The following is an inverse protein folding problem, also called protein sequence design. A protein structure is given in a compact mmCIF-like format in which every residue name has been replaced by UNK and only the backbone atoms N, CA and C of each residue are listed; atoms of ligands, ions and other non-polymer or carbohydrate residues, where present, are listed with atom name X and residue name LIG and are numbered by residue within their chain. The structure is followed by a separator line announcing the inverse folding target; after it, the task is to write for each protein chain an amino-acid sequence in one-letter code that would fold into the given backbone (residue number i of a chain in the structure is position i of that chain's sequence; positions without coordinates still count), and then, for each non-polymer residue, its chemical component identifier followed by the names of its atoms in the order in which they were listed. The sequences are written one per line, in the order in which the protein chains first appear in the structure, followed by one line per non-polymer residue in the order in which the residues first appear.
data_IF_507289350230
#
_entry.id   IF_507289350230
#
_cell.length_a   1.000
_cell.length_b   1.000
_cell.length_c   1.000
_cell.angle_alpha   90.00
_cell.angle_beta   90.00
_cell.angle_gamma   90.00
#
_symmetry.space_group_name_H-M   'P 1'
#
loop_
_entity.id
_entity.type
_entity.pdbx_description
1 polymer ?
#
# COMPACT_ATOMS: atom_id res chain seq x y z
N UNK A 1 2.61 -27.20 3.06
CA UNK A 1 2.55 -28.07 4.05
C UNK A 1 1.86 -28.72 3.76
N UNK A 2 1.88 -29.96 4.23
CA UNK A 2 0.61 -30.90 4.23
C UNK A 2 -0.81 -30.98 5.21
N UNK A 3 -1.55 -30.97 4.59
CA UNK A 3 -2.64 -30.97 5.41
C UNK A 3 -2.41 -32.42 6.58
N UNK A 4 -2.00 -33.46 6.21
CA UNK A 4 -1.76 -34.61 7.11
C UNK A 4 -0.77 -33.85 8.55
N UNK A 5 -0.03 -33.02 8.03
CA UNK A 5 0.47 -32.20 9.46
C UNK A 5 -0.50 -31.94 10.55
N UNK A 6 -1.29 -31.24 10.12
CA UNK A 6 -2.31 -30.49 10.77
C UNK A 6 -2.78 -31.46 11.78
N UNK A 7 -3.60 -33.07 10.91
CA UNK A 7 -4.53 -34.12 11.51
C UNK A 7 -3.10 -34.25 12.40
N UNK A 8 -2.20 -34.57 12.72
CA UNK A 8 -1.40 -35.59 13.24
C UNK A 8 -0.92 -34.67 14.58
N UNK A 9 -1.12 -33.27 14.62
CA UNK A 9 -0.63 -32.90 15.89
C UNK A 9 -2.25 -32.38 16.34
N UNK A 10 -3.23 -32.67 15.86
CA UNK A 10 -4.20 -32.96 16.21
C UNK A 10 -4.95 -34.45 17.11
N UNK A 11 -4.31 -35.30 16.38
CA UNK A 11 -4.36 -37.05 17.25
C UNK A 11 -3.39 -36.28 18.26
N UNK A 12 -2.46 -35.82 18.44
CA UNK A 12 -1.63 -35.59 19.64
C UNK A 12 -2.56 -35.29 20.51
N UNK A 13 -3.27 -33.94 20.50
CA UNK A 13 -4.05 -33.36 21.59
C UNK A 13 -4.74 -34.24 21.95
N UNK A 14 -5.71 -34.81 21.03
CA UNK A 14 -6.68 -35.83 21.71
C UNK A 14 -5.83 -36.81 22.74
N UNK A 15 -4.86 -37.62 22.27
CA UNK A 15 -4.27 -38.62 23.33
C UNK A 15 -3.72 -38.03 24.46
N UNK A 16 -3.28 -36.78 24.46
CA UNK A 16 -2.37 -35.95 25.90
C UNK A 16 -3.45 -35.67 26.56
N UNK A 17 -4.82 -35.46 25.95
CA UNK A 17 -5.75 -34.91 26.72
C UNK A 17 -7.06 -36.36 27.39
N UNK A 18 -6.65 -37.27 27.33
CA UNK A 18 -7.24 -38.39 27.82
C UNK A 18 -5.63 -38.85 28.31
N UNK A 19 -4.63 -39.11 28.34
CA UNK A 19 -3.75 -39.31 29.64
C UNK A 19 -3.79 -38.08 30.61
N UNK A 20 -4.25 -36.68 30.23
CA UNK A 20 -4.54 -35.97 31.38
C UNK A 20 -5.56 -36.09 32.19
N UNK A 21 -6.80 -36.53 31.61
CA UNK A 21 -8.25 -37.48 31.90
C UNK A 21 -7.59 -38.92 32.91
N UNK A 22 -6.58 -39.18 32.61
CA UNK A 22 -6.64 -40.59 33.28
C UNK A 22 -5.91 -40.34 34.27
N UNK A 23 -5.09 -39.15 34.30
CA UNK A 23 -4.05 -38.53 35.77
C UNK A 23 -5.16 -38.15 36.67
N UNK A 24 -6.35 -37.44 36.49
CA UNK A 24 -7.13 -36.94 37.21
C UNK A 24 -7.71 -38.22 38.04
N UNK A 25 -8.30 -39.44 37.19
CA UNK A 25 -9.26 -39.92 37.79
C UNK A 25 -8.00 -40.71 38.75
N UNK A 26 -7.07 -40.66 38.89
CA UNK A 26 -5.47 -41.20 39.82
C UNK A 26 -5.67 -40.23 41.08
N UNK A 27 -6.12 -38.70 40.66
CA UNK A 27 -5.76 -38.19 41.77
C UNK A 27 -6.86 -37.79 42.69
N UNK A 28 -8.06 -38.23 41.95
CA UNK A 28 -8.94 -38.39 42.68
C UNK A 28 -9.38 -39.38 43.68
N UNK A 29 -8.44 -40.56 43.10
CA UNK A 29 -8.68 -41.77 43.70
C UNK A 29 -7.37 -41.63 44.83
N UNK A 30 -6.64 -41.01 44.76
CA UNK A 30 -5.38 -40.41 45.61
C UNK A 30 -6.40 -39.88 46.62
N UNK A 31 -6.65 -38.54 46.72
CA UNK A 31 -7.64 -37.77 46.85
C UNK A 31 -8.58 -38.50 48.00
N UNK A 32 -9.28 -39.65 47.52
CA UNK A 32 -10.47 -40.03 48.50
C UNK A 32 -9.42 -41.25 49.78
N UNK A 33 -8.55 -41.58 49.23
CA UNK A 33 -7.52 -42.62 50.30
C UNK A 33 -6.80 -42.09 50.89
N UNK A 34 -6.52 -40.21 51.03
CA UNK A 34 -6.18 -39.44 51.78
C UNK A 34 -7.19 -39.08 53.08
N UNK A 35 -8.16 -38.57 52.39
CA UNK A 35 -9.45 -38.56 53.10
C UNK A 35 -9.98 -39.32 54.93
N UNK A 36 -9.64 -41.01 53.78
CA UNK A 36 -9.89 -42.14 54.89
C UNK A 36 -8.96 -42.48 55.95
N UNK A 37 -7.63 -42.15 55.37
CA UNK A 37 -6.01 -42.41 56.08
C UNK A 37 -6.66 -41.02 56.91
N UNK A 38 -7.07 -39.79 56.77
CA UNK A 38 -7.40 -38.53 57.98
C UNK A 38 -8.35 -39.04 58.85
N UNK A 39 -9.48 -39.64 58.35
CA UNK A 39 -10.73 -39.67 59.00
C UNK A 39 -10.43 -41.03 60.23
N UNK A 40 -9.34 -41.95 59.73
CA UNK A 40 -8.91 -43.23 60.53
C UNK A 40 -7.78 -42.96 61.62
N UNK A 41 -6.66 -41.87 61.33
CA UNK A 41 -6.23 -41.20 61.99
C UNK A 41 -6.64 -40.45 63.61
N UNK A 42 -7.34 -39.99 62.72
CA UNK A 42 -8.64 -38.65 64.04
C UNK A 42 -9.27 -39.88 65.35
N UNK A 43 -8.93 -41.08 64.49
CA UNK A 43 -9.84 -42.27 65.42
C UNK A 43 -8.99 -43.30 65.79
N UNK A 44 -7.53 -42.75 65.85
CA UNK A 44 -6.47 -43.80 66.38
C UNK A 44 -6.33 -44.88 65.81
N UNK A 45 -6.61 -45.25 65.02
CA UNK A 45 -6.59 -46.92 63.98
C UNK A 45 -5.37 -46.53 63.10
N UNK A 46 -4.90 -45.74 62.96
CA UNK A 46 -3.81 -45.79 61.99
C UNK A 46 -2.33 -45.23 62.39
N UNK A 47 -0.94 -45.52 62.27
CA UNK A 47 0.04 -44.69 62.34
C UNK A 47 0.57 -43.68 61.90
N UNK A 48 0.96 -42.36 62.25
CA UNK A 48 1.17 -41.53 61.55
C UNK A 48 2.25 -41.57 60.19
N UNK A 49 3.18 -42.88 60.07
CA UNK A 49 3.67 -43.06 58.64
C UNK A 49 2.66 -43.13 57.27
N UNK A 50 1.43 -43.68 57.96
CA UNK A 50 0.54 -44.16 56.77
C UNK A 50 -0.01 -42.82 56.29
N UNK A 51 -0.51 -42.17 57.62
CA UNK A 51 -0.85 -40.87 56.92
C UNK A 51 -0.20 -40.13 55.81
N UNK A 52 1.46 -40.04 56.21
CA UNK A 52 2.22 -39.22 55.60
C UNK A 52 2.88 -39.87 54.08
N UNK A 53 2.51 -41.38 54.15
CA UNK A 53 2.46 -41.91 52.93
C UNK A 53 1.37 -41.41 51.82
N UNK A 54 -0.23 -41.30 52.90
CA UNK A 54 -0.98 -40.91 51.97
C UNK A 54 -1.08 -39.29 51.25
N UNK A 55 -0.62 -38.48 52.24
CA UNK A 55 -0.68 -37.35 51.85
C UNK A 55 0.44 -37.54 50.80
N UNK A 56 1.44 -37.81 50.32
CA UNK A 56 2.67 -37.83 49.88
C UNK A 56 1.95 -38.56 48.33
N UNK A 57 1.14 -39.76 48.11
CA UNK A 57 0.63 -40.29 47.19
C UNK A 57 -0.25 -38.87 46.62
N UNK A 58 -1.07 -38.53 47.42
CA UNK A 58 -1.84 -37.56 46.90
C UNK A 58 -1.76 -36.18 45.77
N UNK A 59 -0.64 -35.62 46.86
CA UNK A 59 0.47 -34.35 46.05
C UNK A 59 1.13 -34.83 44.46
N UNK A 60 2.16 -36.28 45.01
CA UNK A 60 2.54 -37.04 43.67
C UNK A 60 1.62 -37.34 42.39
N UNK A 61 0.22 -37.35 42.65
CA UNK A 61 -0.90 -37.44 42.19
C UNK A 61 -1.21 -36.17 41.38
N UNK A 62 -1.60 -35.32 42.15
CA UNK A 62 -1.75 -33.88 42.13
C UNK A 62 -0.82 -33.06 40.88
N UNK A 63 0.81 -33.48 41.15
CA UNK A 63 1.93 -32.83 40.59
C UNK A 63 1.84 -33.43 38.59
N UNK A 64 1.27 -35.02 38.80
CA UNK A 64 1.05 -35.59 37.74
C UNK A 64 0.23 -35.40 36.72
N UNK A 65 -1.19 -34.42 37.20
CA UNK A 65 -2.56 -33.96 36.63
C UNK A 65 -1.47 -32.76 35.97
N UNK A 66 -0.49 -31.74 36.89
CA UNK A 66 -0.19 -30.76 36.20
C UNK A 66 0.37 -30.33 35.11
N UNK A 67 1.50 -31.82 35.14
CA UNK A 67 2.58 -32.05 34.38
C UNK A 67 1.36 -32.82 32.83
N UNK A 68 0.33 -33.41 33.35
CA UNK A 68 0.18 -34.00 32.08
C UNK A 68 -0.94 -32.70 31.54
N UNK A 69 -1.30 -31.73 32.05
CA UNK A 69 -1.94 -30.76 31.36
C UNK A 69 -1.33 -29.67 31.26
N UNK A 70 0.31 -29.43 31.09
CA UNK A 70 1.12 -28.80 30.67
C UNK A 70 1.57 -29.65 29.42
N UNK A 71 1.18 -30.72 29.15
CA UNK A 71 1.84 -31.33 27.93
C UNK A 71 0.67 -31.02 27.00
N UNK A 72 -0.89 -31.02 27.56
CA UNK A 72 -2.09 -30.99 26.20
C UNK A 72 -1.40 -29.07 25.85
N UNK A 73 -1.43 -28.13 26.51
CA UNK A 73 -1.18 -26.94 26.25
C UNK A 73 -0.17 -26.59 25.44
N UNK A 74 1.00 -27.56 25.48
CA UNK A 74 2.11 -27.48 25.00
C UNK A 74 1.78 -28.25 23.17
N UNK A 75 0.89 -29.38 23.13
CA UNK A 75 0.36 -29.74 22.35
C UNK A 75 -0.80 -28.76 21.02
N UNK A 76 -1.31 -28.21 22.43
CA UNK A 76 -2.69 -27.01 21.71
C UNK A 76 -1.45 -26.36 20.42
N UNK A 77 -0.47 -25.57 21.67
CA UNK A 77 0.47 -24.59 20.97
C UNK A 77 0.57 -25.31 19.57
N UNK A 78 1.43 -26.55 19.40
CA UNK A 78 2.15 -26.95 18.45
C UNK A 78 1.02 -27.36 17.09
N UNK A 79 -0.57 -27.49 17.47
CA UNK A 79 -1.28 -27.44 16.83
C UNK A 79 -2.44 -26.18 16.15
N UNK A 80 -1.74 -25.19 17.08
CA UNK A 80 -2.22 -23.80 16.29
C UNK A 80 -1.61 -22.92 15.49
N UNK A 81 -0.06 -23.43 15.95
CA UNK A 81 1.34 -23.50 15.10
C UNK A 81 1.17 -24.15 13.53
N UNK A 82 0.63 -25.40 13.66
CA UNK A 82 0.64 -26.03 12.69
C UNK A 82 -1.05 -25.82 11.80
N UNK A 83 -1.83 -25.25 12.08
CA UNK A 83 -3.43 -24.68 11.70
C UNK A 83 -2.99 -23.09 11.03
N UNK A 84 -1.93 -22.62 11.56
CA UNK A 84 -1.64 -21.07 11.25
C UNK A 84 -0.89 -21.65 9.94
N UNK A 85 0.28 -22.19 9.95
CA UNK A 85 1.10 -22.31 8.83
C UNK A 85 0.18 -22.48 7.18
N UNK A 86 -0.79 -23.53 7.72
CA UNK A 86 -1.81 -24.37 6.53
C UNK A 86 -2.44 -23.19 6.16
N UNK A 87 -2.83 -22.22 7.15
CA UNK A 87 -3.71 -20.77 6.57
C UNK A 87 -2.65 -20.35 5.41
N UNK A 88 -1.67 -19.73 5.85
CA UNK A 88 -0.36 -19.19 5.17
C UNK A 88 -0.49 -19.93 3.49
N UNK A 89 -0.95 -21.61 3.35
CA UNK A 89 -0.48 -22.35 2.05
C UNK A 89 -1.81 -21.56 0.88
N UNK A 90 -3.04 -21.02 1.72
CA UNK A 90 -3.93 -20.10 1.22
C UNK A 90 -4.13 -18.85 1.11
N UNK A 91 -3.85 -18.05 -0.03
CA UNK A 91 -3.02 -16.94 -0.31
C UNK A 91 -4.55 -16.24 -1.08
N UNK A 92 -5.07 -15.57 -0.32
CA UNK A 92 -6.44 -14.47 -1.18
C UNK A 92 -6.19 -12.64 -1.08
N UNK A 93 -7.10 -13.05 -1.53
CA UNK A 93 -6.62 -10.91 -2.32
C UNK A 93 -6.78 -10.45 -1.49
N UNK A 94 -6.23 -9.02 -0.77
CA UNK A 94 -7.05 -8.63 0.04
C UNK A 94 -7.65 -6.96 -0.28
N UNK A 95 -8.10 -7.04 -1.15
CA UNK A 95 -9.44 -6.40 -2.07
C UNK A 95 -9.65 -6.81 -2.89
N UNK A 96 -10.78 -6.41 -3.28
CA UNK A 96 -11.97 -6.87 -4.49
C UNK A 96 -11.70 -6.03 -5.58
N UNK A 97 -11.53 -6.51 -7.07
CA UNK A 97 -10.58 -6.54 -8.01
C UNK A 97 -11.17 -6.48 -9.15
N UNK A 98 -10.08 -6.41 -10.23
CA UNK A 98 -10.05 -7.07 -11.50
C UNK A 98 -8.50 -7.40 -11.44
N UNK A 99 -7.92 -8.50 -11.50
CA UNK A 99 -6.74 -9.08 -12.20
C UNK A 99 -6.11 -8.46 -13.49
N UNK A 100 -5.21 -7.83 -13.31
CA UNK A 100 -4.51 -7.18 -14.28
C UNK A 100 -3.38 -7.62 -14.53
N UNK A 101 -2.79 -8.41 -13.88
CA UNK A 101 -1.01 -9.41 -13.95
C UNK A 101 -1.49 -10.57 -13.51
N UNK A 102 -0.56 -11.80 -13.82
CA UNK A 102 -0.20 -12.73 -13.02
C UNK A 102 1.15 -13.04 -13.28
N UNK A 103 1.58 -12.46 -12.47
CA UNK A 103 3.79 -12.88 -12.69
C UNK A 103 3.78 -14.43 -12.25
N UNK A 104 2.90 -15.41 -11.93
CA UNK A 104 3.07 -16.91 -11.69
C UNK A 104 2.38 -17.93 -12.54
N UNK A 105 2.77 -19.02 -12.97
CA UNK A 105 1.99 -19.85 -13.27
C UNK A 105 2.06 -21.01 -12.36
N UNK A 106 1.23 -21.77 -12.80
CA UNK A 106 0.51 -22.98 -12.28
C UNK A 106 1.74 -24.17 -12.00
N UNK A 107 1.62 -24.39 -11.01
CA UNK A 107 3.36 -25.30 -10.96
C UNK A 107 4.44 -24.80 -10.89
N UNK A 108 4.48 -22.98 -10.51
CA UNK A 108 5.73 -22.70 -10.72
C UNK A 108 6.26 -22.43 -9.16
N UNK A 109 7.45 -22.58 -8.04
CA UNK A 109 8.06 -22.45 -7.22
C UNK A 109 8.45 -21.42 -7.46
N UNK A 110 7.51 -20.52 -5.89
CA UNK A 110 7.98 -19.48 -5.88
C UNK A 110 8.89 -19.19 -3.93
N UNK A 111 10.01 -18.51 -4.47
CA UNK A 111 10.75 -18.33 -3.50
C UNK A 111 10.43 -16.92 -2.64
N UNK A 112 10.34 -16.89 -1.23
CA UNK A 112 9.50 -15.54 -0.77
C UNK A 112 11.16 -15.24 0.34
N UNK A 113 12.13 -16.14 0.48
CA UNK A 113 13.10 -16.13 1.16
C UNK A 113 13.72 -14.77 1.57
N UNK A 114 14.51 -13.83 0.38
CA UNK A 114 15.08 -12.34 -0.31
C UNK A 114 14.01 -11.39 -0.15
N UNK A 115 12.72 -11.70 -1.21
CA UNK A 115 12.14 -10.54 -1.31
C UNK A 115 10.64 -11.45 -1.60
N UNK A 116 9.83 -10.65 -1.59
CA UNK A 116 8.36 -11.07 -1.63
C UNK A 116 7.86 -10.64 -3.04
N UNK A 117 7.81 -11.97 -3.98
CA UNK A 117 7.48 -11.75 -5.47
C UNK A 117 6.04 -11.39 -5.64
N UNK A 118 5.90 -10.11 -6.46
CA UNK A 118 4.91 -9.94 -6.97
C UNK A 118 4.06 -11.33 -7.20
N UNK A 119 2.61 -11.92 -6.92
CA UNK A 119 1.99 -13.13 -8.07
C UNK A 119 0.92 -12.26 -8.50
N UNK A 120 0.28 -11.78 -8.18
CA UNK A 120 -0.92 -11.21 -8.64
C UNK A 120 -1.07 -9.10 -9.06
N UNK A 121 -1.39 -8.62 -10.04
CA UNK A 121 -1.85 -7.46 -9.65
C UNK A 121 -3.33 -7.00 -10.06
N UNK A 122 -4.02 -6.33 -8.88
CA UNK A 122 -5.35 -6.24 -8.99
C UNK A 122 -5.74 -4.73 -8.93
N UNK A 123 -6.45 -3.98 -9.49
CA UNK A 123 -6.73 -2.94 -9.49
C UNK A 123 -8.16 -3.17 -8.75
N UNK A 124 -8.28 -2.33 -8.22
CA UNK A 124 -9.85 -2.08 -7.21
C UNK A 124 -10.84 -1.81 -8.33
N UNK A 125 -10.55 -0.63 -9.34
CA UNK A 125 -11.54 -0.09 -9.86
C UNK A 125 -10.92 0.51 -11.24
N UNK A 126 -11.39 -0.11 -12.52
CA UNK A 126 -11.01 0.49 -13.57
C UNK A 126 -11.71 1.83 -14.12
N UNK A 127 -13.02 2.38 -13.48
CA UNK A 127 -13.47 2.91 -14.06
C UNK A 127 -12.73 4.62 -13.77
N UNK A 128 -11.84 4.75 -12.42
CA UNK A 128 -11.17 5.76 -12.24
C UNK A 128 -9.79 5.43 -12.57
N UNK A 129 -8.97 6.15 -13.02
CA UNK A 129 -7.67 5.96 -13.59
C UNK A 129 -6.88 7.50 -13.14
N UNK A 130 -5.44 7.18 -12.87
CA UNK A 130 -4.60 7.39 -12.74
C UNK A 130 -3.71 7.60 -13.91
N UNK A 131 -3.75 9.18 -14.06
CA UNK A 131 -1.93 9.54 -15.28
C UNK A 131 -0.99 10.18 -14.22
N UNK A 132 0.27 9.88 -14.71
CA UNK A 132 1.47 10.23 -13.91
C UNK A 132 2.04 10.93 -14.93
N UNK A 133 1.95 12.46 -15.27
CA UNK A 133 2.71 13.02 -16.15
C UNK A 133 3.98 13.29 -15.40
N UNK A 134 5.36 13.36 -16.20
CA UNK A 134 6.41 13.78 -15.58
C UNK A 134 6.87 15.02 -16.01
N UNK A 135 6.75 16.21 -15.48
CA UNK A 135 6.99 17.48 -15.51
C UNK A 135 8.38 18.18 -15.44
N UNK A 136 8.69 19.19 -15.96
CA UNK A 136 9.89 19.31 -15.98
C UNK A 136 10.40 20.50 -14.82
N UNK A 137 11.30 20.87 -13.95
CA UNK A 137 11.42 21.83 -12.96
C UNK A 137 10.96 23.24 -13.57
N UNK A 138 11.55 23.80 -15.10
CA UNK A 138 11.29 25.02 -15.35
C UNK A 138 9.19 24.80 -15.31
N UNK A 139 8.70 24.01 -15.01
CA UNK A 139 7.40 24.78 -15.68
C UNK A 139 6.12 23.84 -14.43
N UNK A 140 7.30 23.23 -13.46
CA UNK A 140 6.10 22.88 -12.68
C UNK A 140 5.60 24.06 -11.72
N UNK A 141 6.10 25.01 -11.59
CA UNK A 141 5.78 26.06 -10.84
C UNK A 141 4.44 26.91 -11.56
N UNK A 142 3.96 26.58 -12.62
CA UNK A 142 2.59 27.31 -13.20
C UNK A 142 1.29 26.14 -12.78
N UNK A 143 2.28 24.79 -12.58
CA UNK A 143 0.64 23.17 -12.42
C UNK A 143 0.62 23.84 -10.55
N UNK A 144 -1.20 23.67 -10.57
CA UNK A 144 -1.81 23.92 -9.18
C UNK A 144 -3.32 22.48 -9.57
N UNK A 145 -3.14 22.20 -8.29
CA UNK A 145 -4.40 21.40 -8.03
C UNK A 145 -5.29 22.07 -8.27
N UNK A 146 -6.29 21.11 -8.97
CA UNK A 146 -7.82 21.31 -9.83
C UNK A 146 -7.64 21.49 -10.98
N UNK A 147 -6.25 22.07 -12.21
CA UNK A 147 -6.05 22.78 -13.44
C UNK A 147 -6.89 21.70 -14.07
N UNK A 148 -6.88 22.53 -15.06
CA UNK A 148 -8.01 21.11 -16.37
C UNK A 148 -7.05 20.57 -16.99
N UNK A 149 -7.31 19.29 -17.98
CA UNK A 149 -5.70 18.50 -18.31
C UNK A 149 -6.67 17.93 -19.17
N UNK A 150 -5.84 18.17 -20.73
CA UNK A 150 -6.45 17.40 -21.62
C UNK A 150 -5.08 16.15 -22.42
N UNK A 151 -5.54 15.02 -22.76
CA UNK A 151 -4.54 14.18 -23.09
C UNK A 151 -4.91 13.27 -24.22
N UNK A 152 -4.41 12.12 -24.97
CA UNK A 152 -4.09 11.82 -25.76
C UNK A 152 -3.54 10.05 -25.41
N UNK A 153 -3.74 8.91 -26.13
CA UNK A 153 -2.97 7.77 -25.94
C UNK A 153 -3.18 7.73 -27.37
N UNK A 154 -1.90 6.79 -27.21
CA UNK A 154 -1.25 6.33 -28.30
C UNK A 154 -2.35 5.09 -29.12
N UNK A 155 -2.93 4.51 -28.62
CA UNK A 155 -3.91 3.51 -28.63
C UNK A 155 -5.63 4.20 -29.41
N UNK A 156 -5.56 5.41 -28.97
CA UNK A 156 -6.49 6.44 -29.72
C UNK A 156 -6.27 7.59 -29.75
N UNK A 157 -5.97 7.75 -31.21
CA UNK A 157 -4.97 9.17 -31.46
C UNK A 157 -6.06 10.22 -31.80
N UNK A 158 -7.65 10.10 -32.28
CA UNK A 158 -8.76 10.78 -32.63
C UNK A 158 -9.64 11.07 -31.34
N UNK A 159 -9.02 10.43 -30.15
CA UNK A 159 -10.45 10.58 -29.23
C UNK A 159 -9.16 11.65 -27.95
N UNK A 160 -9.55 12.76 -27.64
CA UNK A 160 -8.95 13.16 -26.56
C UNK A 160 -9.92 13.22 -24.89
N UNK A 161 -9.05 12.94 -24.42
CA UNK A 161 -9.53 12.61 -23.10
C UNK A 161 -9.55 13.57 -22.25
N UNK A 162 -9.97 13.95 -20.87
CA UNK A 162 -10.12 15.13 -20.20
C UNK A 162 -9.53 14.74 -18.63
N UNK A 163 -8.99 15.53 -17.85
CA UNK A 163 -8.60 14.70 -16.17
C UNK A 163 -8.64 16.13 -15.87
N UNK A 164 -8.36 16.29 -14.10
CA UNK A 164 -7.62 17.45 -13.54
C UNK A 164 -6.46 17.15 -12.44
N UNK A 165 -5.91 17.66 -12.53
CA UNK A 165 -4.43 17.37 -11.61
C UNK A 165 -5.27 17.74 -10.27
N UNK A 166 -5.04 16.52 -9.59
CA UNK A 166 -5.08 16.08 -8.28
C UNK A 166 -4.00 16.14 -7.29
N UNK A 167 -2.61 16.17 -7.72
CA UNK A 167 -1.56 16.46 -6.62
C UNK A 167 -0.35 17.08 -7.93
N UNK A 168 0.53 17.49 -6.98
CA UNK A 168 2.09 17.22 -7.42
C UNK A 168 2.76 16.58 -6.51
N UNK A 169 3.86 15.97 -6.86
CA UNK A 169 4.38 15.44 -5.74
C UNK A 169 5.95 16.05 -5.49
N UNK A 170 5.97 16.30 -4.36
CA UNK A 170 6.89 17.24 -3.97
C UNK A 170 8.53 16.18 -4.27
N UNK A 171 8.63 14.93 -4.10
CA UNK A 171 9.66 14.22 -4.67
C UNK A 171 10.30 14.14 -6.36
N UNK A 172 11.19 14.87 -6.25
CA UNK A 172 11.29 15.36 -7.76
C UNK A 172 12.15 13.62 -8.19
N UNK A 173 12.04 13.45 -9.26
CA UNK A 173 12.29 12.42 -9.74
C UNK A 173 13.92 12.67 -11.23
N UNK A 174 15.48 12.21 -10.01
CA UNK A 174 16.27 12.66 -11.58
C UNK A 174 16.64 11.51 -12.37
N UNK A 175 16.51 11.52 -14.07
CA UNK A 175 16.75 10.52 -15.00
C UNK A 175 17.84 11.41 -15.96
N UNK A 176 18.79 10.90 -15.91
CA UNK A 176 20.26 11.38 -16.87
C UNK A 176 20.09 13.01 -16.83
N UNK A 177 20.12 13.30 -15.71
CA UNK A 177 20.76 14.62 -15.10
C UNK A 177 19.79 15.44 -15.27
N UNK A 178 18.55 15.35 -15.75
CA UNK A 178 17.06 15.73 -15.61
C UNK A 178 16.44 15.95 -14.91
N UNK A 179 15.75 16.70 -13.95
CA UNK A 179 15.31 16.83 -12.53
C UNK A 179 13.52 16.90 -12.95
N UNK A 180 12.81 16.11 -12.77
CA UNK A 180 11.34 16.19 -13.18
C UNK A 180 10.38 15.91 -12.09
N UNK A 181 9.39 16.62 -11.91
CA UNK A 181 8.34 16.15 -11.07
C UNK A 181 7.23 15.09 -11.53
N UNK A 182 6.21 14.72 -10.68
CA UNK A 182 5.42 14.05 -10.83
C UNK A 182 3.90 14.80 -10.40
N UNK A 183 3.13 14.55 -11.39
CA UNK A 183 2.00 15.38 -11.23
C UNK A 183 0.78 14.11 -11.79
N UNK A 184 0.39 14.34 -10.55
CA UNK A 184 -0.87 13.16 -11.11
C UNK A 184 -2.10 13.77 -10.91
N UNK A 185 -2.92 13.13 -12.16
CA UNK A 185 -4.14 13.63 -13.14
C UNK A 185 -5.50 12.71 -12.95
N UNK A 186 -6.16 12.96 -12.33
CA UNK A 186 -7.40 11.94 -12.10
C UNK A 186 -8.52 12.02 -13.25
N UNK A 187 -8.42 10.92 -13.54
CA UNK A 187 -9.16 11.22 -14.99
C UNK A 187 -10.14 10.08 -14.94
N UNK A 188 -11.88 10.17 -15.52
CA UNK A 188 -12.81 9.02 -15.50
C UNK A 188 -12.47 8.38 -16.95
N UNK A 189 -12.93 6.93 -16.83
CA UNK A 189 -12.68 6.03 -17.53
C UNK A 189 -13.93 5.14 -17.39
N UNK A 190 -15.11 5.72 -17.66
CA UNK A 190 -16.19 4.81 -17.48
C UNK A 190 -16.68 3.93 -19.03
N UNK A 191 -16.08 4.34 -19.80
CA UNK A 191 -16.02 3.06 -21.42
C UNK A 191 -15.15 2.12 -21.22
N UNK A 192 -14.35 2.06 -20.23
CA UNK A 192 -13.10 1.31 -19.75
C UNK A 192 -11.75 1.01 -20.90
N UNK A 193 -12.36 2.17 -21.91
CA UNK A 193 -10.98 2.54 -23.07
C UNK A 193 -9.23 2.41 -22.64
N UNK A 194 -9.44 3.28 -21.70
CA UNK A 194 -8.13 3.35 -20.75
C UNK A 194 -7.76 2.29 -19.70
N UNK A 195 -6.01 1.80 -20.54
CA UNK A 195 -6.01 0.58 -19.51
C UNK A 195 -4.52 0.44 -18.95
N UNK A 196 -4.43 0.17 -17.85
CA UNK A 196 -3.08 0.35 -17.26
C UNK A 196 -2.01 0.00 -18.09
N UNK A 197 -0.72 0.79 -18.28
CA UNK A 197 0.52 1.08 -18.66
C UNK A 197 0.51 1.43 -19.97
N UNK A 198 -1.34 2.43 -20.52
CA UNK A 198 -0.56 3.12 -21.91
C UNK A 198 0.10 4.45 -21.51
N UNK A 199 0.93 4.90 -22.52
CA UNK A 199 1.33 6.03 -22.31
C UNK A 199 0.54 7.33 -23.03
N UNK A 200 0.38 8.07 -22.36
CA UNK A 200 -0.40 8.85 -22.44
C UNK A 200 0.50 10.89 -22.89
N UNK A 201 -0.03 11.56 -24.46
CA UNK A 201 0.58 13.02 -24.35
C UNK A 201 -0.43 13.70 -23.34
N UNK A 202 0.12 14.23 -22.83
CA UNK A 202 -0.18 15.34 -21.45
C UNK A 202 -0.44 16.52 -21.91
N UNK A 203 -1.35 17.62 -22.29
CA UNK A 203 -1.38 18.91 -22.45
C UNK A 203 -2.31 19.53 -21.18
N UNK A 204 -1.33 20.49 -20.22
CA UNK A 204 -2.23 21.25 -19.23
C UNK A 204 -2.18 22.51 -19.30
N UNK A 205 -3.56 23.19 -19.15
CA UNK A 205 -3.65 24.35 -19.43
C UNK A 205 -3.24 25.32 -18.33
N UNK A 206 -2.31 26.00 -17.96
CA UNK A 206 -1.66 26.59 -17.44
C UNK A 206 -2.32 28.21 -17.51
N UNK A 207 -2.85 28.98 -18.17
CA UNK A 207 -3.44 30.21 -18.22
C UNK A 207 -4.75 30.18 -19.17
N UNK A 208 -5.76 30.39 -19.05
CA UNK A 208 -7.06 31.05 -20.01
C UNK A 208 -7.02 32.63 -19.74
N UNK A 209 -6.82 33.40 -20.89
CA UNK A 209 -7.48 34.79 -20.86
C UNK A 209 -8.94 34.51 -22.05
N UNK A 210 -9.81 35.38 -21.27
CA UNK A 210 -11.07 35.03 -21.65
C UNK A 210 -11.19 36.58 -21.88
N UNK A 211 -11.95 37.18 -22.73
CA UNK A 211 -12.53 38.64 -23.46
C UNK A 211 -11.49 39.48 -23.78
N UNK A 212 -10.42 39.40 -24.36
CA UNK A 212 -8.67 39.29 -24.47
C UNK A 212 -8.68 40.26 -26.46
N UNK A 213 -8.45 41.32 -26.21
CA UNK A 213 -8.07 41.47 -28.20
C UNK A 213 -7.25 40.31 -28.35
N UNK A 214 -7.06 39.81 -29.52
CA UNK A 214 -6.75 38.82 -30.10
C UNK A 214 -5.59 39.25 -31.08
N UNK A 215 -4.30 39.86 -31.42
CA UNK A 215 -3.15 40.25 -32.31
C UNK A 215 -2.69 39.49 -32.68
N UNK A 216 -2.72 39.32 -34.84
CA UNK A 216 -1.59 38.42 -35.09
C UNK A 216 -0.44 38.36 -34.82
N UNK A 217 0.26 37.55 -34.58
CA UNK A 217 1.89 37.66 -34.17
C UNK A 217 2.64 38.58 -35.40
N UNK A 218 2.48 38.89 -36.86
CA UNK A 218 2.80 39.42 -37.57
C UNK A 218 2.49 41.51 -37.18
N UNK A 219 2.11 41.24 -36.29
CA UNK A 219 1.63 42.93 -35.93
C UNK A 219 2.61 43.21 -34.85
N UNK A 220 3.47 42.16 -33.99
CA UNK A 220 4.00 42.10 -33.20
C UNK A 220 6.09 42.74 -33.86
N UNK A 221 6.02 42.65 -34.97
CA UNK A 221 6.86 42.61 -35.34
C UNK A 221 6.93 44.05 -36.55
N UNK A 222 5.51 44.30 -36.85
CA UNK A 222 6.05 45.41 -37.19
C UNK A 222 6.07 46.78 -36.20
N UNK A 223 7.76 47.26 -37.27
CA UNK A 223 7.95 48.66 -36.65
C UNK A 223 7.67 49.61 -38.18
N UNK A 224 6.90 50.58 -37.55
CA UNK A 224 6.28 51.65 -38.59
C UNK A 224 7.67 52.43 -38.78
N UNK A 225 7.91 52.62 -40.13
CA UNK A 225 8.25 53.30 -41.07
C UNK A 225 9.05 54.69 -40.24
N UNK A 226 10.11 55.33 -39.74
CA UNK A 226 10.03 56.51 -39.40
C UNK A 226 9.40 57.72 -40.26
N UNK A 227 8.09 58.42 -40.56
CA UNK A 227 8.07 59.38 -41.21
C UNK A 227 9.63 60.91 -41.41
N UNK A 228 9.87 60.77 -42.43
CA UNK A 228 11.72 61.45 -42.19
C UNK A 228 11.24 62.89 -41.62
N UNK A 229 12.40 63.10 -40.96
CA UNK A 229 13.19 63.74 -40.65
C UNK A 229 12.97 64.68 -39.36
N UNK A 230 14.22 64.37 -38.97
CA UNK A 230 15.32 65.45 -37.90
C UNK A 230 16.18 64.61 -37.25
N UNK A 231 17.66 64.92 -37.84
CA UNK A 231 19.15 64.31 -37.22
C UNK A 231 18.70 66.12 -36.18
N UNK A 232 18.77 65.26 -34.62
CA UNK A 232 19.31 66.01 -34.13
C UNK A 232 20.71 65.46 -33.04
N UNK A 233 21.64 66.23 -32.59
CA UNK A 233 22.35 66.01 -32.04
C UNK A 233 22.57 65.04 -30.45
N UNK A 234 23.19 64.08 -30.42
CA UNK A 234 24.01 63.88 -29.60
C UNK A 234 23.95 64.52 -27.91
N UNK A 235 23.90 64.03 -27.17
CA UNK A 235 23.80 64.62 -26.04
C UNK A 235 24.25 63.00 -25.30
N UNK A 236 25.17 62.74 -24.60
CA UNK A 236 25.66 61.94 -23.52
C UNK A 236 25.21 62.32 -22.22
N UNK A 237 24.87 61.08 -21.65
CA UNK A 237 24.21 60.98 -20.62
C UNK A 237 23.99 59.52 -19.96
N UNK A 238 24.47 58.91 -18.78
CA UNK A 238 24.53 57.51 -18.90
C UNK A 238 23.38 57.20 -17.44
N UNK A 239 21.95 56.60 -18.10
CA UNK A 239 21.36 56.17 -17.43
C UNK A 239 20.52 54.29 -17.77
N UNK A 240 20.80 53.86 -16.82
CA UNK A 240 20.56 52.28 -17.01
C UNK A 240 19.30 52.45 -16.97
N UNK A 241 18.49 52.36 -17.88
CA UNK A 241 16.72 52.08 -17.55
C UNK A 241 16.85 50.48 -17.20
N UNK A 242 15.66 50.18 -16.37
CA UNK A 242 15.74 48.54 -16.51
C UNK A 242 14.81 47.89 -17.87
N UNK A 243 15.48 46.92 -18.31
CA UNK A 243 14.87 45.90 -19.18
C UNK A 243 13.99 45.88 -19.16
N UNK A 244 12.44 46.02 -19.64
CA UNK A 244 11.15 45.33 -19.65
C UNK A 244 11.08 44.61 -20.59
N UNK A 245 11.83 43.42 -20.83
CA UNK A 245 12.27 42.44 -21.93
C UNK A 245 10.61 41.74 -22.28
N UNK A 246 9.60 41.76 -21.81
CA UNK A 246 8.69 40.78 -22.11
C UNK A 246 7.08 41.62 -22.45
N UNK A 247 7.10 42.97 -22.51
CA UNK A 247 6.50 43.55 -23.36
C UNK A 247 6.65 44.57 -24.97
N UNK A 248 5.64 43.56 -25.39
CA UNK A 248 5.50 43.42 -27.08
C UNK A 248 4.95 45.08 -27.32
N UNK A 249 5.32 46.01 -27.77
CA UNK A 249 4.54 47.04 -28.35
C UNK A 249 3.49 47.02 -29.84
N UNK A 250 2.42 47.05 -29.34
CA UNK A 250 1.37 46.78 -30.82
C UNK A 250 0.78 48.86 -31.16
N UNK A 251 1.39 49.00 -32.64
CA UNK A 251 0.73 50.32 -32.69
C UNK A 251 -0.54 49.97 -33.48
N UNK A 252 -1.05 51.03 -32.84
CA UNK A 252 -2.91 51.02 -33.69
C UNK A 252 -2.87 52.22 -34.72
N UNK A 253 -3.71 52.45 -36.09
CA UNK A 253 -3.73 53.51 -36.72
C UNK A 253 -5.13 53.93 -35.61
N UNK A 254 -5.09 55.36 -35.17
CA UNK A 254 -5.66 56.57 -34.82
C UNK A 254 -6.56 56.56 -36.27
N UNK A 255 -7.82 56.60 -36.24
CA UNK A 255 -8.64 57.12 -36.74
C UNK A 255 -9.28 58.01 -37.05
N UNK A 256 -8.95 59.62 -37.64
CA UNK A 256 -9.42 60.86 -37.18
C UNK A 256 -10.64 61.25 -38.25
#
# INVERSE_FOLDING_TARGET
EDPAFANDSRQTVVRLQADADRAKVQAADAALKLKRAHELFDKQLIPATDLETAESTSRAADAAVKGAEAQVVQAQASLNQAQVNLSHTIIRAPIDGVVIARNVDVGQTVASSLQAPTLFVIARDLTEMRVNASVDESDIGEITPKQSVRFRVDAYPNDTFAGTVSQVRLQPVVQQNVVSYITVIDVPNPGLKLKPGMTAAVTIETGRAADVLKVPNAALQFKPAAAGGARTARAAGGGSAPRDDDRGAVWVLAQN
#
